data_IF_641210362408
#
_entry.id   IF_641210362408
#
_cell.length_a   1.000
_cell.length_b   1.000
_cell.length_c   1.000
_cell.angle_alpha   90.00
_cell.angle_beta   90.00
_cell.angle_gamma   90.00
#
_symmetry.space_group_name_H-M   'P 1'
#
loop_
_entity.id
_entity.type
_entity.pdbx_description
1 polymer ?
#
# COMPACT_ATOMS: atom_id res chain seq x y z
N UNK A 1 3.32 -11.21 -2.05
CA UNK A 1 1.71 -11.32 -1.96
C UNK A 1 1.49 -10.99 -0.14
N UNK A 2 1.88 -12.28 0.73
CA UNK A 2 1.29 -12.64 1.53
C UNK A 2 2.19 -11.70 2.75
N UNK A 3 3.45 -11.41 2.58
CA UNK A 3 4.02 -10.14 3.63
C UNK A 3 3.24 -8.81 3.72
N UNK A 4 2.94 -8.38 2.28
CA UNK A 4 2.63 -7.19 2.29
C UNK A 4 1.15 -7.11 3.12
N UNK A 5 0.24 -7.96 2.84
CA UNK A 5 -0.94 -8.50 3.90
C UNK A 5 -0.70 -8.95 5.74
N UNK A 6 0.39 -8.75 5.87
CA UNK A 6 0.65 -8.94 7.38
C UNK A 6 0.37 -10.69 7.91
N UNK A 7 0.22 -11.39 6.52
CA UNK A 7 0.34 -12.77 6.90
C UNK A 7 0.94 -13.57 7.50
N UNK A 8 0.58 -14.12 8.79
CA UNK A 8 1.41 -14.80 9.57
C UNK A 8 1.75 -16.29 9.42
N UNK A 9 0.74 -17.12 8.89
CA UNK A 9 0.73 -18.61 8.92
C UNK A 9 -0.07 -18.80 7.50
N UNK A 10 0.14 -19.88 6.65
CA UNK A 10 0.27 -20.37 5.77
C UNK A 10 -0.55 -22.04 5.74
N UNK A 11 -1.54 -22.21 5.15
CA UNK A 11 -2.04 -23.51 5.07
C UNK A 11 -1.28 -24.48 3.55
N UNK A 12 -0.56 -25.01 3.92
CA UNK A 12 0.34 -25.92 3.01
C UNK A 12 -0.94 -26.90 2.50
N UNK A 13 -1.36 -27.66 1.71
CA UNK A 13 -2.00 -29.10 1.03
C UNK A 13 -1.47 -29.23 -0.19
N UNK A 14 -0.44 -30.47 0.34
CA UNK A 14 0.05 -31.65 -0.80
C UNK A 14 -1.30 -32.46 -1.16
N UNK A 15 -0.74 -32.12 -2.98
CA UNK A 15 -2.29 -33.08 -3.48
C UNK A 15 -1.24 -34.15 -4.48
N UNK A 16 -2.40 -35.30 -5.10
CA UNK A 16 -1.68 -36.10 -6.00
C UNK A 16 -2.86 -36.93 -6.40
N UNK A 17 -2.83 -36.60 -7.96
CA UNK A 17 -4.57 -36.74 -8.88
C UNK A 17 -5.84 -36.50 -8.32
N UNK A 18 -5.35 -34.72 -7.98
CA UNK A 18 -6.42 -34.12 -7.44
C UNK A 18 -7.23 -34.30 -6.39
N UNK A 19 -6.82 -34.99 -5.46
CA UNK A 19 -6.97 -35.57 -4.09
C UNK A 19 -5.79 -35.57 -3.05
N UNK A 20 -6.25 -34.44 -1.86
CA UNK A 20 -5.32 -33.84 -1.20
C UNK A 20 -4.96 -35.04 -0.07
N UNK A 21 -3.58 -34.83 0.19
CA UNK A 21 -3.00 -36.24 0.90
C UNK A 21 -2.40 -35.68 2.01
N UNK A 22 -1.73 -34.39 2.05
CA UNK A 22 -1.54 -34.08 3.51
C UNK A 22 -2.29 -32.23 3.92
N UNK A 23 -2.39 -31.63 4.71
CA UNK A 23 -2.84 -30.69 5.03
C UNK A 23 -1.79 -30.05 6.28
N UNK A 24 -1.07 -29.47 6.35
CA UNK A 24 0.04 -28.21 7.09
C UNK A 24 0.16 -26.89 7.16
N UNK A 25 -0.08 -26.49 8.69
CA UNK A 25 -0.27 -25.12 8.58
C UNK A 25 0.98 -24.84 8.95
N UNK A 26 1.76 -23.82 8.17
CA UNK A 26 3.12 -23.61 8.31
C UNK A 26 3.46 -21.91 8.85
N UNK A 27 4.11 -21.50 9.59
CA UNK A 27 4.23 -20.07 9.96
C UNK A 27 4.95 -19.92 8.48
N UNK A 28 5.01 -18.44 8.54
CA UNK A 28 5.10 -17.28 6.92
C UNK A 28 6.51 -17.50 6.71
N UNK A 29 7.34 -17.03 7.49
CA UNK A 29 8.55 -17.09 7.96
C UNK A 29 9.48 -18.41 7.77
N UNK A 30 8.88 -19.33 8.23
CA UNK A 30 9.64 -21.04 7.59
C UNK A 30 9.62 -21.25 6.12
N UNK A 31 8.16 -20.69 5.27
CA UNK A 31 8.20 -21.06 3.83
C UNK A 31 8.92 -19.47 3.14
N UNK A 32 9.04 -18.61 3.73
CA UNK A 32 9.94 -17.67 3.08
C UNK A 32 11.56 -18.36 2.75
N UNK A 33 11.76 -19.14 4.28
CA UNK A 33 13.47 -19.59 4.13
C UNK A 33 13.88 -20.23 3.06
N UNK A 34 12.37 -21.39 2.93
CA UNK A 34 12.66 -22.64 2.19
C UNK A 34 12.70 -22.14 0.60
N UNK A 35 11.66 -20.88 0.64
CA UNK A 35 11.50 -20.93 -1.25
C UNK A 35 13.23 -20.02 -1.80
N UNK A 36 14.42 -20.21 -1.42
CA UNK A 36 15.12 -19.63 -1.58
C UNK A 36 15.22 -18.18 -1.38
N UNK A 37 14.72 -17.26 -0.59
CA UNK A 37 14.64 -16.27 -0.30
C UNK A 37 15.95 -15.67 0.67
N UNK A 38 17.20 -16.50 0.40
CA UNK A 38 18.01 -15.66 0.88
C UNK A 38 18.61 -14.22 0.57
N UNK A 39 18.18 -14.03 -0.40
CA UNK A 39 18.24 -12.29 -1.09
C UNK A 39 17.88 -11.54 -0.08
N UNK A 40 18.81 -11.10 0.32
CA UNK A 40 18.76 -9.23 1.05
C UNK A 40 17.06 -9.00 1.13
N UNK A 41 16.74 -9.50 2.39
CA UNK A 41 15.54 -8.75 2.98
C UNK A 41 15.72 -7.16 2.31
N UNK A 42 16.77 -6.41 2.81
CA UNK A 42 16.38 -4.79 2.38
C UNK A 42 16.30 -4.31 0.87
N UNK A 43 16.69 -5.31 0.01
CA UNK A 43 16.87 -4.42 -1.55
C UNK A 43 15.36 -4.33 -1.99
N UNK A 44 14.46 -5.46 -1.96
CA UNK A 44 13.40 -5.33 -2.49
C UNK A 44 12.50 -4.34 -2.10
N UNK A 45 12.56 -4.05 -0.77
CA UNK A 45 11.96 -3.04 0.02
C UNK A 45 12.29 -1.43 0.13
N UNK A 46 13.47 -1.47 0.09
CA UNK A 46 14.12 0.10 -0.72
C UNK A 46 13.58 -0.07 -1.82
N UNK A 47 13.58 -1.07 -3.09
CA UNK A 47 13.05 -0.05 -4.28
C UNK A 47 11.35 -0.59 -4.24
N UNK A 48 10.65 -1.03 -3.56
CA UNK A 48 9.32 -0.63 -3.09
C UNK A 48 9.08 0.60 -2.58
N UNK A 49 9.94 1.11 -2.22
CA UNK A 49 9.99 2.12 -1.24
C UNK A 49 10.22 3.53 -1.79
N UNK A 50 11.19 2.97 -2.87
CA UNK A 50 11.60 4.49 -4.01
C UNK A 50 10.36 4.56 -5.01
N UNK A 51 9.88 3.19 -5.28
CA UNK A 51 8.82 2.92 -6.34
C UNK A 51 7.57 3.74 -5.95
N UNK A 52 7.19 3.92 -4.98
CA UNK A 52 6.19 4.51 -4.00
C UNK A 52 6.26 5.70 -3.87
N UNK A 53 8.06 5.95 -3.48
CA UNK A 53 7.94 7.74 -3.24
C UNK A 53 7.47 8.18 -4.61
N UNK A 54 8.14 8.06 -5.40
CA UNK A 54 8.58 8.50 -7.21
C UNK A 54 6.88 8.29 -7.57
N UNK A 55 6.04 7.52 -7.29
CA UNK A 55 4.60 7.02 -7.84
C UNK A 55 3.65 8.57 -7.21
N UNK A 56 4.14 8.69 -5.63
CA UNK A 56 3.48 9.65 -4.82
C UNK A 56 3.96 11.28 -5.90
N UNK A 57 5.31 11.27 -5.94
CA UNK A 57 5.26 12.51 -6.90
C UNK A 57 4.45 12.80 -7.67
N UNK A 58 4.54 11.70 -8.72
CA UNK A 58 3.44 11.96 -9.97
C UNK A 58 2.35 12.14 -9.62
N UNK A 59 1.77 11.45 -8.75
CA UNK A 59 0.29 11.76 -8.14
C UNK A 59 0.19 13.72 -7.80
N UNK A 60 1.47 13.94 -6.97
CA UNK A 60 0.82 15.41 -6.79
C UNK A 60 1.11 16.14 -7.58
N UNK A 61 2.20 15.84 -8.62
CA UNK A 61 2.56 17.13 -9.73
C UNK A 61 1.31 16.83 -10.17
N UNK A 62 0.39 15.96 -10.59
CA UNK A 62 -1.24 15.34 -11.27
C UNK A 62 -2.01 16.59 -10.67
N UNK A 63 -2.25 16.49 -9.29
CA UNK A 63 -3.27 17.01 -8.39
C UNK A 63 -2.83 18.75 -8.93
N UNK A 64 -1.48 19.31 -8.34
CA UNK A 64 -1.06 20.84 -8.61
C UNK A 64 -1.37 21.57 -9.82
N UNK A 65 -1.73 20.46 -10.66
CA UNK A 65 -1.79 20.51 -12.57
C UNK A 65 -3.18 21.08 -13.01
N UNK A 66 -4.29 19.95 -12.22
CA UNK A 66 -5.40 19.70 -12.62
C UNK A 66 -6.02 20.89 -11.57
N UNK A 67 -5.59 21.02 -10.38
CA UNK A 67 -6.19 21.62 -9.21
C UNK A 67 -7.05 21.20 -8.52
N UNK A 68 -7.27 19.57 -8.83
CA UNK A 68 -8.20 18.81 -8.42
C UNK A 68 -7.72 18.54 -7.19
N UNK A 69 -8.54 17.83 -6.02
CA UNK A 69 -8.25 17.64 -4.51
C UNK A 69 -7.72 16.38 -4.58
N UNK A 70 -7.55 15.54 -5.81
CA UNK A 70 -7.24 14.38 -6.10
C UNK A 70 -6.11 14.11 -7.09
N UNK A 71 -4.77 13.94 -6.95
CA UNK A 71 -3.75 13.16 -8.13
C UNK A 71 -4.25 12.18 -9.04
N UNK A 72 -4.44 12.37 -9.90
CA UNK A 72 -5.03 10.47 -11.04
C UNK A 72 -3.50 10.17 -11.79
N UNK A 73 -3.19 9.33 -11.70
CA UNK A 73 -2.10 8.89 -12.81
C UNK A 73 -2.28 7.73 -12.68
N UNK A 74 -1.61 7.04 -14.21
CA UNK A 74 -2.06 5.58 -14.67
C UNK A 74 0.09 5.02 -14.74
N UNK A 75 -0.44 3.39 -14.15
CA UNK A 75 0.69 3.44 -14.58
C UNK A 75 0.93 1.79 -14.37
N UNK A 76 1.58 1.96 -16.13
CA UNK A 76 1.49 0.51 -17.08
C UNK A 76 3.12 0.23 -16.96
N UNK A 77 3.17 -1.32 -16.71
CA UNK A 77 4.46 -2.37 -17.23
C UNK A 77 4.55 -2.97 -18.06
N UNK A 78 5.76 -2.60 -18.78
CA UNK A 78 6.22 -3.15 -19.81
C UNK A 78 6.93 -4.31 -19.54
N UNK A 79 6.86 -5.42 -19.74
CA UNK A 79 7.24 -6.49 -19.19
C UNK A 79 8.06 -6.87 -20.22
N UNK A 80 8.23 -6.79 -21.92
CA UNK A 80 9.70 -6.69 -22.60
C UNK A 80 10.68 -5.82 -22.46
N UNK A 81 10.63 -4.37 -21.97
CA UNK A 81 11.16 -3.54 -21.92
C UNK A 81 11.67 -3.24 -20.47
N UNK A 82 11.55 -4.16 -19.35
CA UNK A 82 11.52 -3.72 -17.85
C UNK A 82 11.41 -2.26 -17.84
N UNK A 83 9.87 -1.21 -17.84
CA UNK A 83 10.12 -0.05 -17.91
C UNK A 83 8.53 0.02 -17.31
N UNK A 84 8.47 1.25 -16.25
CA UNK A 84 6.84 1.70 -15.94
C UNK A 84 6.93 3.24 -16.64
N UNK A 85 5.98 2.61 -17.03
CA UNK A 85 5.30 4.36 -17.87
C UNK A 85 4.39 4.98 -16.63
N UNK A 86 4.85 6.50 -16.29
CA UNK A 86 3.57 6.83 -15.84
C UNK A 86 3.24 7.94 -16.38
N UNK A 87 1.56 8.32 -17.05
CA UNK A 87 0.85 9.50 -17.49
C UNK A 87 0.10 9.56 -16.20
N UNK A 88 -0.33 11.33 -16.70
CA UNK A 88 -1.44 12.14 -15.70
C UNK A 88 -3.32 11.39 -16.62
N UNK A 89 -4.38 10.99 -15.80
CA UNK A 89 -5.48 10.51 -15.86
C UNK A 89 -6.39 11.16 -15.38
N UNK A 90 -7.42 10.89 -16.15
CA UNK A 90 -8.55 12.04 -15.99
C UNK A 90 -9.12 11.76 -14.68
N UNK A 91 -9.77 12.32 -14.21
CA UNK A 91 -10.33 12.67 -12.90
C UNK A 91 -11.77 11.72 -12.68
N UNK A 92 -12.69 11.62 -14.25
CA UNK A 92 -13.95 10.93 -14.46
C UNK A 92 -13.90 9.89 -14.44
N UNK A 93 -12.23 8.89 -14.45
CA UNK A 93 -12.31 7.56 -15.43
C UNK A 93 -11.62 7.23 -13.64
N UNK A 94 -12.02 7.44 -12.40
CA UNK A 94 -11.67 7.19 -11.14
C UNK A 94 -12.91 6.19 -10.46
N UNK A 95 -12.25 4.98 -10.47
CA UNK A 95 -12.96 3.58 -9.49
C UNK A 95 -13.45 4.31 -8.57
N UNK A 96 -13.53 5.64 -7.87
CA UNK A 96 -13.88 6.21 -6.70
C UNK A 96 -15.32 6.54 -6.46
N UNK A 97 -15.95 5.86 -5.70
CA UNK A 97 -17.64 6.51 -5.71
C UNK A 97 -17.76 7.15 -5.22
N UNK A 98 -18.63 8.17 -5.69
CA UNK A 98 -19.12 9.22 -5.04
C UNK A 98 -19.10 9.14 -3.46
N UNK A 99 -19.73 8.44 -2.80
CA UNK A 99 -20.01 7.82 -1.45
C UNK A 99 -18.81 8.07 -0.57
N UNK A 100 -17.69 7.41 -1.15
CA UNK A 100 -16.09 7.38 -0.31
C UNK A 100 -15.58 9.13 -0.43
N UNK A 101 -15.77 9.86 -1.41
CA UNK A 101 -15.09 10.99 -1.51
C UNK A 101 -15.86 11.84 -0.56
N UNK A 102 -17.50 11.68 -0.26
CA UNK A 102 -18.69 12.43 0.49
C UNK A 102 -17.70 11.92 2.56
N UNK A 103 -17.01 10.99 2.35
CA UNK A 103 -17.08 10.70 3.80
C UNK A 103 -15.50 10.39 3.91
N UNK A 104 -14.81 10.94 3.06
CA UNK A 104 -13.39 11.60 3.36
C UNK A 104 -13.30 13.31 3.36
N UNK A 105 -14.01 13.80 2.77
CA UNK A 105 -14.34 14.99 3.18
C UNK A 105 -14.73 15.34 4.93
N UNK A 106 -13.96 16.42 4.97
CA UNK A 106 -13.87 16.73 6.68
C UNK A 106 -15.70 17.09 6.61
N UNK A 107 -15.77 17.06 7.90
CA UNK A 107 -17.54 16.86 8.28
C UNK A 107 -17.54 18.53 8.00
N UNK A 108 -18.10 19.51 7.22
CA UNK A 108 -18.63 20.71 6.92
C UNK A 108 -19.48 20.98 8.22
N UNK A 109 -18.54 22.30 9.31
CA UNK A 109 -19.12 21.98 10.30
C UNK A 109 -20.32 23.20 10.23
N UNK A 110 -21.21 22.32 10.36
CA UNK A 110 -22.86 22.31 10.90
C UNK A 110 -23.10 22.03 11.76
N UNK A 111 -22.73 22.09 13.22
CA UNK A 111 -22.42 21.76 14.44
C UNK A 111 -21.77 21.59 15.48
N UNK A 112 -22.48 23.15 15.73
CA UNK A 112 -21.15 23.46 16.82
C UNK A 112 -21.54 22.43 18.48
N UNK A 113 -20.46 21.95 18.38
CA UNK A 113 -19.88 21.13 19.63
C UNK A 113 -18.98 22.39 20.13
N UNK A 114 -18.89 22.38 21.88
CA UNK A 114 -18.21 23.18 22.55
C UNK A 114 -16.85 23.16 22.81
N UNK A 115 -16.24 24.20 22.41
CA UNK A 115 -14.64 24.36 22.19
C UNK A 115 -14.29 23.74 23.69
N UNK A 116 -13.37 22.44 23.32
CA UNK A 116 -12.31 21.82 24.16
C UNK A 116 -11.29 22.37 23.95
N UNK A 117 -10.85 23.15 24.85
CA UNK A 117 -9.24 23.97 25.07
C UNK A 117 -8.19 23.15 24.60
N UNK A 118 -7.55 23.75 23.75
CA UNK A 118 -5.93 23.70 23.04
C UNK A 118 -5.43 22.90 23.40
N UNK A 119 -4.42 21.83 23.39
CA UNK A 119 -3.17 22.21 23.80
C UNK A 119 -2.91 20.73 24.00
N UNK A 120 -2.47 19.63 22.55
CA UNK A 120 -1.19 18.58 23.17
C UNK A 120 -1.05 18.78 21.44
N UNK A 121 0.56 19.08 21.62
CA UNK A 121 1.25 18.62 20.36
C UNK A 121 1.40 17.09 20.11
N UNK A 122 1.10 16.71 19.32
CA UNK A 122 1.57 15.18 19.33
C UNK A 122 2.83 14.93 18.40
N UNK A 123 3.52 15.10 19.28
CA UNK A 123 5.19 14.85 18.96
C UNK A 123 5.57 13.31 18.41
N UNK A 124 5.78 13.32 17.50
CA UNK A 124 5.32 11.79 16.95
C UNK A 124 7.21 11.70 17.14
N UNK A 125 7.16 10.82 18.35
CA UNK A 125 8.73 9.97 19.26
C UNK A 125 9.02 8.93 18.08
N UNK A 126 9.95 8.76 17.16
CA UNK A 126 9.96 7.49 16.38
C UNK A 126 11.10 6.83 17.43
N UNK A 127 10.79 5.82 18.32
CA UNK A 127 11.22 5.34 19.25
C UNK A 127 12.05 3.89 18.30
N UNK A 128 13.31 4.03 17.79
CA UNK A 128 13.93 2.94 17.58
C UNK A 128 15.03 2.83 17.94
N UNK A 129 14.41 2.07 19.25
CA UNK A 129 15.16 1.08 20.27
C UNK A 129 15.73 -0.12 19.37
N UNK A 130 17.29 -0.09 19.29
CA UNK A 130 17.95 -1.34 18.29
C UNK A 130 18.47 -1.95 20.02
N UNK A 131 18.34 -3.04 20.13
CA UNK A 131 18.74 -4.07 20.91
C UNK A 131 19.30 -5.66 20.21
#
# INVERSE_FOLDING_TARGET
QMLLGGVKMLLKADHFRGSVQTVDLLPYEFVRKQSGSRQQRNDKWRSLLVLLQHLHKHAEGARNCGGDDVGCIEVTHDGRADFLTIKNRHTQELRVSRGCVKWLQPASEEGKHPSIEAGQELKWIAACDEA
#
